data_IF_962668600943
#
_entry.id   IF_962668600943
#
_cell.length_a   1.000
_cell.length_b   1.000
_cell.length_c   1.000
_cell.angle_alpha   90.00
_cell.angle_beta   90.00
_cell.angle_gamma   90.00
#
_symmetry.space_group_name_H-M   'P 1'
#
loop_
_entity.id
_entity.type
_entity.pdbx_description
1 polymer ?
#
# COMPACT_ATOMS: atom_id res chain seq x y z
N UNK A 1 -1.42 -5.52 -8.07
CA UNK A 1 -1.20 -4.27 -8.74
C UNK A 1 -2.18 -3.38 -8.83
N UNK A 2 -2.01 -1.76 -8.05
CA UNK A 2 -2.53 -0.97 -8.07
C UNK A 2 -3.22 -0.61 -9.13
N UNK A 3 -2.83 -1.17 -10.60
CA UNK A 3 -3.42 -0.87 -11.63
C UNK A 3 -4.57 -0.94 -11.83
N UNK A 4 -4.50 -2.63 -11.54
CA UNK A 4 -5.12 -3.39 -11.67
C UNK A 4 -6.90 -3.26 -11.29
N UNK A 5 -6.82 -2.93 -9.90
CA UNK A 5 -7.79 -2.76 -9.11
C UNK A 5 -8.22 -1.45 -9.64
N UNK A 6 -7.48 -0.82 -9.82
CA UNK A 6 -8.08 0.93 -10.43
C UNK A 6 -8.87 0.65 -11.56
N UNK A 7 -8.82 -0.03 -12.59
CA UNK A 7 -9.85 -0.37 -13.53
C UNK A 7 -11.05 -1.44 -13.39
N UNK A 8 -10.38 -2.16 -12.47
CA UNK A 8 -12.10 -2.79 -11.46
C UNK A 8 -12.91 -1.88 -11.25
N UNK A 9 -12.24 -1.07 -9.96
CA UNK A 9 -13.28 -0.13 -9.37
C UNK A 9 -13.89 1.17 -10.50
N UNK A 10 -12.62 1.02 -11.71
CA UNK A 10 -13.71 2.28 -12.59
C UNK A 10 -15.12 1.46 -13.16
N UNK A 11 -14.80 0.38 -13.29
CA UNK A 11 -15.65 -0.75 -14.02
C UNK A 11 -16.90 -0.87 -13.24
N UNK A 12 -16.67 -0.99 -12.03
CA UNK A 12 -17.75 -0.92 -10.79
C UNK A 12 -18.50 0.32 -10.65
N UNK A 13 -17.84 1.37 -11.01
CA UNK A 13 -18.50 2.76 -10.99
C UNK A 13 -19.42 2.71 -12.56
N UNK A 14 -18.97 2.53 -13.44
CA UNK A 14 -19.82 2.41 -14.75
C UNK A 14 -21.11 2.22 -14.17
N UNK A 15 -20.91 0.81 -14.16
CA UNK A 15 -22.10 -0.39 -13.56
C UNK A 15 -23.15 0.45 -12.59
N UNK A 16 -22.43 0.86 -11.97
CA UNK A 16 -23.28 1.33 -10.65
C UNK A 16 -24.02 2.94 -11.26
N UNK A 17 -23.58 3.75 -12.26
CA UNK A 17 -24.02 4.73 -12.84
C UNK A 17 -25.32 4.29 -13.21
N UNK A 18 -24.63 3.34 -14.27
CA UNK A 18 -26.10 2.86 -15.01
C UNK A 18 -26.82 2.18 -14.96
N UNK A 19 -27.02 1.65 -13.89
CA UNK A 19 -28.60 1.08 -12.43
C UNK A 19 -28.69 2.29 -12.09
N UNK A 20 -28.12 3.61 -12.09
CA UNK A 20 -28.76 4.67 -11.37
C UNK A 20 -29.54 5.25 -11.88
N UNK A 21 -29.01 5.46 -13.44
CA UNK A 21 -29.70 6.24 -14.47
C UNK A 21 -30.42 5.26 -14.44
N UNK A 22 -30.83 4.30 -15.08
CA UNK A 22 -32.20 3.43 -15.49
C UNK A 22 -33.10 3.26 -13.87
N UNK A 23 -32.76 2.79 -12.79
CA UNK A 23 -33.64 3.36 -11.59
C UNK A 23 -34.13 5.07 -11.58
N UNK A 24 -33.78 5.96 -12.37
CA UNK A 24 -33.89 7.18 -12.25
C UNK A 24 -35.04 7.79 -13.54
N UNK A 25 -34.59 7.04 -14.27
CA UNK A 25 -35.47 6.98 -15.72
C UNK A 25 -37.02 6.49 -15.52
N UNK A 26 -36.71 5.20 -14.59
CA UNK A 26 -37.91 4.43 -14.58
C UNK A 26 -38.84 5.17 -13.11
N UNK A 27 -38.54 5.65 -12.69
CA UNK A 27 -39.10 6.25 -11.52
C UNK A 27 -39.25 7.99 -12.04
N UNK A 28 -38.93 8.76 -12.96
CA UNK A 28 -39.36 9.56 -13.73
C UNK A 28 -40.66 9.06 -14.54
N UNK A 29 -40.82 7.92 -15.05
CA UNK A 29 -41.68 7.27 -16.25
C UNK A 29 -42.84 7.12 -14.96
N UNK A 30 -42.75 7.16 -14.11
CA UNK A 30 -44.02 6.58 -12.80
C UNK A 30 -44.18 8.13 -12.25
N UNK A 31 -44.08 9.08 -12.69
CA UNK A 31 -44.01 10.37 -12.31
C UNK A 31 -43.64 10.61 -10.96
N UNK A 32 -42.67 9.94 -10.34
CA UNK A 32 -42.06 10.14 -8.89
C UNK A 32 -41.40 11.78 -8.86
N UNK A 33 -42.02 12.70 -8.14
CA UNK A 33 -41.36 14.26 -7.81
C UNK A 33 -39.91 13.43 -7.16
N UNK A 34 -39.50 14.84 -7.02
CA UNK A 34 -37.79 14.49 -6.61
C UNK A 34 -37.61 14.25 -5.01
N UNK A 35 -38.95 14.39 -4.32
CA UNK A 35 -38.79 13.96 -2.54
C UNK A 35 -39.00 12.72 -2.72
N UNK A 36 -40.16 12.06 -3.72
CA UNK A 36 -40.01 10.54 -3.81
C UNK A 36 -39.00 9.89 -4.32
N UNK A 37 -38.11 10.25 -5.14
CA UNK A 37 -36.68 10.03 -6.01
C UNK A 37 -35.29 9.68 -4.67
N UNK A 38 -35.61 10.88 -3.80
CA UNK A 38 -34.54 10.99 -2.98
C UNK A 38 -34.64 9.90 -1.55
N UNK A 39 -35.58 10.08 -1.59
CA UNK A 39 -36.18 8.79 -0.17
C UNK A 39 -36.22 7.64 -1.05
N UNK A 40 -36.07 7.17 -2.53
CA UNK A 40 -36.00 5.82 -2.89
C UNK A 40 -34.70 4.74 -2.33
N UNK A 41 -34.92 3.68 -1.63
CA UNK A 41 -33.79 3.11 -1.18
C UNK A 41 -32.89 2.52 -1.84
N UNK A 42 -33.16 1.93 -3.48
CA UNK A 42 -32.45 1.94 -4.21
C UNK A 42 -31.80 2.85 -5.15
N UNK A 43 -32.21 4.03 -5.32
CA UNK A 43 -31.25 5.30 -5.45
C UNK A 43 -30.49 5.74 -3.97
N UNK A 44 -30.68 5.70 -3.17
CA UNK A 44 -30.06 5.65 -1.76
C UNK A 44 -28.25 4.88 -1.93
N UNK A 45 -28.80 3.70 -1.97
CA UNK A 45 -27.64 2.70 -1.97
C UNK A 45 -27.14 2.70 -3.58
N UNK A 46 -27.16 3.07 -4.39
CA UNK A 46 -26.42 3.16 -5.76
C UNK A 46 -25.56 4.45 -5.24
N UNK A 47 -25.69 5.72 -4.40
CA UNK A 47 -25.47 6.71 -4.26
C UNK A 47 -24.37 6.27 -3.22
N UNK A 48 -25.00 5.40 -2.30
CA UNK A 48 -23.31 5.22 -1.24
C UNK A 48 -22.44 4.36 -1.66
N UNK A 49 -23.15 3.37 -2.84
CA UNK A 49 -22.04 2.69 -3.06
C UNK A 49 -21.05 3.63 -4.38
N UNK A 50 -21.31 4.54 -5.14
CA UNK A 50 -20.69 5.33 -6.25
C UNK A 50 -19.63 6.11 -5.08
N UNK A 51 -20.44 6.57 -4.11
CA UNK A 51 -18.93 7.47 -3.10
C UNK A 51 -18.22 6.59 -2.24
N UNK A 52 -18.38 5.40 -1.78
CA UNK A 52 -17.47 4.34 -1.37
C UNK A 52 -16.59 3.75 -1.97
N UNK A 53 -16.61 3.76 -4.07
CA UNK A 53 -15.79 3.37 -5.38
C UNK A 53 -14.70 4.62 -4.98
N UNK A 54 -15.49 6.02 -5.04
CA UNK A 54 -14.71 7.34 -5.60
C UNK A 54 -13.50 7.18 -4.61
N UNK A 55 -13.95 7.12 -2.99
CA UNK A 55 -13.35 7.23 -1.99
C UNK A 55 -11.81 5.87 -2.02
N UNK A 56 -12.27 4.85 -2.69
CA UNK A 56 -11.30 3.74 -3.10
C UNK A 56 -10.49 4.29 -4.59
N UNK A 57 -11.10 4.82 -5.18
CA UNK A 57 -10.07 5.24 -6.28
C UNK A 57 -9.35 6.07 -5.65
N UNK A 58 -9.72 7.40 -4.93
CA UNK A 58 -8.56 8.50 -4.39
C UNK A 58 -7.67 8.21 -4.09
N UNK A 59 -7.81 6.77 -2.59
CA UNK A 59 -6.72 6.63 -2.16
C UNK A 59 -5.97 5.39 -3.07
N UNK A 60 -6.41 4.96 -4.55
CA UNK A 60 -5.47 4.51 -5.10
C UNK A 60 -4.53 5.56 -5.54
N UNK A 61 -5.40 6.83 -6.00
CA UNK A 61 -4.32 7.89 -6.77
C UNK A 61 -3.39 8.92 -5.60
N UNK A 62 -3.67 8.68 -5.01
CA UNK A 62 -2.63 8.84 -3.50
C UNK A 62 -1.78 8.20 -3.49
N UNK A 63 -1.81 6.49 -3.78
CA UNK A 63 -0.40 5.91 -3.30
C UNK A 63 0.09 5.66 -4.50
N UNK A 64 -0.80 5.77 -5.97
CA UNK A 64 0.27 5.82 -6.92
C UNK A 64 1.21 7.21 -7.18
N UNK A 65 0.50 8.45 -6.78
CA UNK A 65 1.54 9.65 -6.58
C UNK A 65 2.50 9.09 -5.78
N UNK A 66 2.52 9.00 -4.82
CA UNK A 66 3.57 8.48 -3.48
C UNK A 66 4.91 7.51 -4.24
N UNK A 67 4.20 6.60 -4.57
CA UNK A 67 5.16 5.83 -5.68
C UNK A 67 5.93 6.60 -6.94
N UNK A 68 5.06 7.27 -7.38
CA UNK A 68 6.03 8.38 -8.71
C UNK A 68 6.84 9.07 -7.88
N UNK A 69 6.65 9.93 -6.15
CA UNK A 69 7.21 10.72 -6.21
C UNK A 69 8.63 9.98 -5.76
N UNK A 70 8.30 9.28 -4.98
CA UNK A 70 9.51 7.74 -4.03
C UNK A 70 10.29 7.30 -5.60
N UNK A 71 9.84 7.50 -6.90
CA UNK A 71 10.38 7.06 -8.05
C UNK A 71 11.27 8.05 -8.50
N UNK A 72 10.97 9.36 -8.55
CA UNK A 72 11.95 10.09 -8.32
C UNK A 72 12.78 10.41 -7.56
N UNK A 73 12.56 10.38 -6.53
CA UNK A 73 13.69 11.01 -5.66
C UNK A 73 14.60 9.62 -5.36
N UNK A 74 14.26 8.42 -6.45
CA UNK A 74 15.30 7.41 -6.28
C UNK A 74 15.90 7.69 -7.34
N UNK A 75 15.49 7.96 -8.27
CA UNK A 75 16.12 8.67 -9.60
C UNK A 75 17.11 9.86 -9.88
N UNK A 76 17.10 10.53 -9.25
CA UNK A 76 17.60 11.81 -8.46
C UNK A 76 19.03 11.06 -8.20
N UNK A 77 18.74 10.35 -7.45
CA UNK A 77 19.47 10.10 -5.94
C UNK A 77 20.45 9.15 -6.76
N UNK A 78 20.17 8.31 -7.92
CA UNK A 78 20.71 7.17 -8.74
C UNK A 78 21.35 8.22 -9.73
N UNK A 79 20.80 9.41 -9.94
CA UNK A 79 21.85 9.77 -11.42
C UNK A 79 22.88 10.88 -10.55
N UNK A 80 22.84 11.08 -9.66
CA UNK A 80 23.92 11.81 -8.43
C UNK A 80 25.21 10.29 -8.94
N UNK A 81 26.21 11.39 -9.49
CA UNK A 81 27.42 9.91 -9.33
C UNK A 81 27.64 10.49 -8.21
N UNK A 82 28.01 8.87 -7.72
CA UNK A 82 28.95 9.02 -6.43
C UNK A 82 29.84 9.17 -6.62
N UNK A 83 30.28 10.27 -6.17
CA UNK A 83 31.54 10.94 -5.84
C UNK A 83 32.46 10.24 -5.35
N UNK A 84 33.01 9.67 -6.08
CA UNK A 84 33.86 8.21 -5.42
C UNK A 84 34.96 9.32 -4.65
N UNK A 85 34.29 9.14 -3.22
CA UNK A 85 35.32 9.40 -1.68
C UNK A 85 36.40 8.32 -1.96
N UNK A 86 37.98 8.81 -2.75
CA UNK A 86 38.45 8.25 -1.99
C UNK A 86 38.59 6.99 -2.20
N UNK A 87 39.56 5.98 -3.09
CA UNK A 87 40.79 5.05 -2.60
C UNK A 87 42.06 5.83 -1.67
N UNK A 88 41.09 5.71 -0.52
CA UNK A 88 42.08 5.71 0.55
C UNK A 88 41.78 5.00 1.75
N UNK A 89 41.92 3.51 1.82
CA UNK A 89 41.65 2.78 3.36
C UNK A 89 41.88 1.50 2.78
N UNK A 90 42.49 1.25 2.27
CA UNK A 90 42.84 -0.91 2.34
C UNK A 90 43.41 -0.85 3.74
N UNK A 91 42.42 -1.29 4.60
CA UNK A 91 42.17 -2.00 5.89
C UNK A 91 40.86 -1.74 6.81
N UNK A 92 39.68 -2.45 7.18
CA UNK A 92 40.24 -3.75 7.76
C UNK A 92 39.20 -4.67 7.01
N UNK A 93 39.59 -5.95 7.25
CA UNK A 93 39.19 -7.22 6.96
C UNK A 93 38.67 -7.73 7.97
N UNK A 94 37.50 -8.21 8.37
CA UNK A 94 36.79 -9.23 9.50
C UNK A 94 36.90 -8.95 11.09
N UNK A 95 36.31 -8.72 11.50
CA UNK A 95 35.71 -9.36 12.87
C UNK A 95 34.19 -9.22 13.21
N UNK A 96 33.88 -10.32 12.35
CA UNK A 96 32.74 -10.36 12.80
C UNK A 96 32.15 -9.82 14.40
N UNK A 97 30.99 -8.90 14.83
CA UNK A 97 31.01 -8.98 16.44
C UNK A 97 30.27 -10.11 16.57
N UNK A 98 30.77 -11.19 17.59
CA UNK A 98 29.97 -12.09 17.93
C UNK A 98 28.88 -11.94 18.81
N UNK A 99 27.52 -12.36 18.35
CA UNK A 99 26.38 -11.91 18.41
C UNK A 99 26.40 -12.72 20.20
N UNK A 100 25.57 -11.86 21.19
CA UNK A 100 25.36 -11.99 22.61
C UNK A 100 24.86 -13.41 22.41
N UNK A 101 24.34 -14.51 21.06
CA UNK A 101 23.52 -15.39 21.52
C UNK A 101 25.01 -16.64 21.26
N UNK A 102 26.18 -16.77 20.48
CA UNK A 102 27.32 -17.21 20.53
C UNK A 102 28.07 -17.72 21.43
N UNK A 103 28.34 -15.79 22.34
CA UNK A 103 29.14 -16.04 23.56
C UNK A 103 28.29 -16.76 24.67
N UNK A 104 26.73 -16.87 24.87
CA UNK A 104 26.02 -17.62 25.40
C UNK A 104 26.12 -19.21 25.05
N UNK A 105 26.15 -19.47 23.95
CA UNK A 105 26.55 -20.77 23.67
C UNK A 105 28.07 -21.52 23.78
N UNK A 106 28.99 -20.65 23.86
CA UNK A 106 30.59 -20.92 24.11
C UNK A 106 30.51 -21.08 25.53
N UNK A 107 30.14 -20.19 26.79
CA UNK A 107 29.92 -20.13 28.21
C UNK A 107 29.23 -21.93 28.48
N UNK A 108 28.22 -21.96 28.24
CA UNK A 108 27.48 -23.40 27.76
C UNK A 108 28.38 -24.30 27.61
N UNK A 109 29.22 -24.46 26.76
CA UNK A 109 30.07 -25.34 26.05
C UNK A 109 31.24 -26.15 27.62
N UNK A 110 31.57 -24.41 27.92
CA UNK A 110 32.77 -24.38 28.95
C UNK A 110 32.14 -25.36 30.07
N UNK A 111 31.25 -24.89 30.55
CA UNK A 111 30.64 -25.40 31.89
C UNK A 111 30.23 -27.08 31.77
N UNK A 112 30.19 -27.27 30.88
CA UNK A 112 30.02 -29.04 30.25
C UNK A 112 30.99 -29.59 29.91
N UNK A 113 32.35 -28.92 30.00
CA UNK A 113 33.63 -29.49 29.65
C UNK A 113 34.64 -29.67 30.84
N UNK A 114 34.23 -29.10 31.77
CA UNK A 114 34.77 -29.19 32.84
C UNK A 114 34.05 -29.13 34.27
N UNK A 115 33.10 -30.53 34.35
CA UNK A 115 32.81 -30.88 35.63
C UNK A 115 33.74 -31.59 36.30
N UNK A 116 34.87 -30.63 37.14
CA UNK A 116 35.34 -30.98 38.08
C UNK A 116 36.23 -29.89 38.72
N UNK A 117 36.17 -29.04 39.92
CA UNK A 117 37.03 -28.79 40.88
C UNK A 117 36.39 -28.21 42.08
N UNK A 118 36.43 -28.64 42.89
CA UNK A 118 35.74 -28.69 44.46
C UNK A 118 35.94 -27.07 44.90
#
# INVERSE_FOLDING_TARGET
>A
MASKEKAVRLEQKVRWEEKLNQRLSLLADRGAGSEKISKDTTVKQLRAKMRETDKRLRVIEEKEKKLQEMAKVKAEKLAVPKKEKGKKGKTSKDQPADSKRQQKKKKKKEKKENPDKD
#
